data_IF_442880957051
#
_entry.id   IF_442880957051
#
_cell.length_a   1.000
_cell.length_b   1.000
_cell.length_c   1.000
_cell.angle_alpha   90.00
_cell.angle_beta   90.00
_cell.angle_gamma   90.00
#
_symmetry.space_group_name_H-M   'P 1'
#
loop_
_entity.id
_entity.type
_entity.pdbx_description
1 polymer ?
#
# COMPACT_ATOMS: atom_id res chain seq x y z
N UNK A 1 15.56 9.99 17.23
CA UNK A 1 16.41 10.15 16.18
C UNK A 1 15.51 9.34 15.12
N UNK A 2 14.91 7.64 15.90
CA UNK A 2 14.54 6.67 15.01
C UNK A 2 13.17 7.02 14.48
N UNK A 3 12.13 8.01 15.27
CA UNK A 3 10.87 7.47 15.14
C UNK A 3 11.03 8.63 13.64
N UNK A 4 11.81 9.95 13.69
CA UNK A 4 11.86 10.81 12.53
C UNK A 4 12.65 10.26 10.73
N UNK A 5 13.55 9.26 11.20
CA UNK A 5 14.07 8.21 9.72
C UNK A 5 13.21 7.28 9.47
N UNK A 6 12.10 6.73 10.24
CA UNK A 6 11.04 5.53 10.09
C UNK A 6 9.92 6.42 9.73
N UNK A 7 9.50 7.57 10.41
CA UNK A 7 8.19 8.66 9.82
C UNK A 7 8.74 8.94 8.52
N UNK A 8 9.92 9.52 7.75
CA UNK A 8 10.25 9.68 6.51
C UNK A 8 10.04 8.69 5.32
N UNK A 9 11.03 7.89 6.02
CA UNK A 9 10.93 5.63 5.18
C UNK A 9 9.33 5.68 4.63
N UNK A 10 8.48 5.75 5.58
CA UNK A 10 6.91 5.23 5.31
C UNK A 10 6.55 6.16 4.33
N UNK A 11 6.94 7.74 4.47
CA UNK A 11 6.12 8.79 3.58
C UNK A 11 6.58 8.83 2.05
N UNK A 12 8.04 8.25 2.14
CA UNK A 12 8.46 7.85 0.60
C UNK A 12 8.06 6.58 0.54
N UNK A 13 7.79 5.61 1.27
CA UNK A 13 7.24 4.24 0.56
C UNK A 13 5.90 4.33 0.35
N UNK A 14 4.63 5.50 0.73
CA UNK A 14 3.41 5.29 0.75
C UNK A 14 3.07 6.42 -0.47
N UNK A 15 4.19 7.14 -0.92
CA UNK A 15 4.19 7.97 -2.00
C UNK A 15 4.53 6.84 -3.28
N UNK A 16 5.73 6.36 -2.90
CA UNK A 16 5.96 5.11 -4.03
C UNK A 16 5.00 4.18 -4.50
N UNK A 17 3.59 4.06 -3.66
CA UNK A 17 2.57 3.01 -3.92
C UNK A 17 2.10 3.64 -4.79
N UNK A 18 1.60 4.86 -4.28
CA UNK A 18 0.74 6.03 -4.70
C UNK A 18 0.69 5.99 -6.75
N UNK A 19 2.72 6.32 -6.46
CA UNK A 19 2.93 6.54 -7.96
C UNK A 19 2.94 5.24 -8.97
N UNK A 20 3.23 4.33 -7.98
CA UNK A 20 2.99 3.18 -8.72
C UNK A 20 1.37 2.73 -9.15
N UNK A 21 0.93 2.78 -8.84
CA UNK A 21 -0.69 2.88 -8.44
C UNK A 21 -0.86 3.95 -10.04
N UNK A 22 -1.06 5.07 -10.09
CA UNK A 22 -1.09 6.01 -10.73
C UNK A 22 -0.22 5.48 -11.86
N UNK A 23 1.01 5.55 -11.91
CA UNK A 23 1.85 4.80 -13.44
C UNK A 23 0.82 3.43 -13.66
N UNK A 24 0.36 2.71 -13.20
CA UNK A 24 -0.45 1.55 -13.36
C UNK A 24 -1.64 1.81 -14.61
N UNK A 25 -2.03 2.93 -13.95
CA UNK A 25 -3.61 2.88 -14.64
C UNK A 25 -3.19 4.04 -15.80
N UNK A 26 -2.30 4.82 -15.81
CA UNK A 26 -1.96 5.40 -16.99
C UNK A 26 -1.34 4.62 -18.12
N UNK A 27 -0.52 4.13 -17.63
CA UNK A 27 0.05 2.64 -18.94
C UNK A 27 -0.37 1.60 -19.21
N UNK A 28 -1.28 1.21 -18.50
CA UNK A 28 -2.23 -0.05 -18.58
C UNK A 28 -1.30 -0.93 -19.07
N UNK A 29 0.00 -1.08 -18.57
CA UNK A 29 1.16 -1.91 -18.18
C UNK A 29 0.83 -3.42 -17.08
N UNK A 30 0.68 -4.05 -17.41
CA UNK A 30 0.54 -5.25 -16.30
C UNK A 30 1.78 -5.67 -15.78
N UNK A 31 3.00 -5.35 -16.56
CA UNK A 31 4.51 -5.98 -16.43
C UNK A 31 4.89 -5.11 -14.64
N UNK A 32 4.22 -4.22 -15.25
CA UNK A 32 4.31 -3.39 -13.53
C UNK A 32 3.69 -4.08 -12.13
N UNK A 33 2.64 -5.09 -12.40
CA UNK A 33 2.36 -5.81 -11.30
C UNK A 33 3.12 -7.09 -11.53
N UNK A 34 3.99 -7.48 -10.24
CA UNK A 34 5.19 -8.49 -10.37
C UNK A 34 4.43 -9.76 -9.43
N UNK A 35 3.37 -10.00 -10.14
CA UNK A 35 2.77 -11.12 -9.38
C UNK A 35 3.09 -12.59 -9.51
N UNK A 36 4.02 -13.57 -9.11
CA UNK A 36 4.79 -14.87 -9.68
C UNK A 36 3.48 -15.70 -9.35
N UNK A 37 2.08 -15.77 -8.76
CA UNK A 37 0.67 -16.29 -8.78
C UNK A 37 -0.08 -16.45 -9.80
N UNK A 38 0.21 -15.06 -10.90
CA UNK A 38 -0.85 -14.87 -11.77
C UNK A 38 -0.26 -14.80 -13.27
N UNK A 39 -0.54 -15.72 -13.86
CA UNK A 39 0.34 -15.20 -15.32
C UNK A 39 -0.66 -14.34 -16.11
N UNK A 40 -0.19 -13.09 -16.19
CA UNK A 40 -0.42 -11.93 -16.64
C UNK A 40 -1.05 -12.13 -18.09
N UNK A 41 -0.76 -13.17 -19.09
CA UNK A 41 -1.08 -13.57 -20.49
C UNK A 41 -2.35 -14.28 -20.49
N UNK A 42 -2.90 -15.21 -19.21
CA UNK A 42 -4.13 -16.18 -19.41
C UNK A 42 -5.32 -14.76 -18.46
N UNK A 43 -4.99 -13.49 -17.73
CA UNK A 43 -5.96 -12.83 -17.19
C UNK A 43 -7.26 -12.98 -18.12
N UNK A 44 -8.39 -13.21 -17.97
CA UNK A 44 -9.78 -12.39 -18.56
C UNK A 44 -9.82 -11.39 -18.94
N UNK A 45 -9.72 -10.55 -17.57
CA UNK A 45 -10.32 -9.24 -17.36
C UNK A 45 -9.10 -8.41 -16.76
N UNK A 46 -8.70 -7.79 -18.19
CA UNK A 46 -6.97 -6.67 -17.87
C UNK A 46 -7.60 -5.97 -16.83
N UNK A 47 -8.64 -5.35 -17.31
CA UNK A 47 -8.99 -3.49 -17.25
C UNK A 47 -9.55 -4.51 -15.75
N UNK A 48 -10.02 -5.16 -15.11
CA UNK A 48 -10.62 -5.32 -13.87
C UNK A 48 -9.35 -5.28 -13.12
N UNK A 49 -8.53 -6.26 -13.24
CA UNK A 49 -7.33 -6.26 -12.64
C UNK A 49 -6.36 -5.42 -12.55
N UNK A 50 -6.46 -4.24 -13.51
CA UNK A 50 -5.84 -2.82 -12.93
C UNK A 50 -6.38 -2.28 -12.26
N UNK A 51 -7.69 -2.07 -12.50
CA UNK A 51 -8.56 -1.48 -11.26
C UNK A 51 -8.48 -2.16 -9.95
N UNK A 52 -8.46 -2.99 -10.01
CA UNK A 52 -8.03 -3.82 -8.61
C UNK A 52 -6.84 -3.51 -7.93
N UNK A 53 -6.22 -3.54 -8.54
CA UNK A 53 -4.09 -3.34 -8.19
C UNK A 53 -4.32 -1.88 -8.00
N UNK A 54 -4.90 -1.12 -8.64
CA UNK A 54 -4.56 -0.07 -8.64
C UNK A 54 -5.38 0.89 -7.54
N UNK A 55 -6.43 0.39 -7.17
CA UNK A 55 -7.47 0.38 -5.70
C UNK A 55 -6.82 0.16 -4.46
N UNK A 56 -5.33 -0.98 -4.34
CA UNK A 56 -4.90 -1.53 -3.91
C UNK A 56 -3.66 -0.35 -3.48
N UNK A 57 -2.78 -0.02 -4.14
CA UNK A 57 -1.67 0.70 -4.41
C UNK A 57 -1.90 2.25 -3.81
N UNK A 58 -3.13 2.55 -4.25
CA UNK A 58 -3.71 3.76 -3.55
C UNK A 58 -4.23 3.43 -1.92
N UNK A 59 -4.77 3.00 -1.55
CA UNK A 59 -5.36 2.57 -0.53
C UNK A 59 -3.80 2.16 0.63
N UNK A 60 -2.80 1.37 -0.09
CA UNK A 60 -1.78 1.19 1.01
C UNK A 60 -1.03 2.15 0.88
N UNK A 61 -0.65 3.03 -0.09
CA UNK A 61 0.21 4.08 -0.43
C UNK A 61 -0.27 5.59 1.01
N UNK A 62 -1.56 5.55 1.24
CA UNK A 62 -2.15 6.48 1.78
C UNK A 62 -1.97 6.67 3.54
N UNK A 63 -2.82 4.88 3.50
CA UNK A 63 -2.20 4.35 4.84
C UNK A 63 -0.37 4.55 5.27
N UNK A 64 0.14 4.19 4.68
CA UNK A 64 1.45 4.47 4.65
C UNK A 64 1.79 5.89 5.15
N UNK A 65 1.76 6.82 4.11
CA UNK A 65 1.94 7.98 4.48
C UNK A 65 1.14 9.08 5.27
N UNK A 66 -0.25 8.46 5.72
CA UNK A 66 -0.55 8.80 7.29
C UNK A 66 0.24 8.35 8.18
N UNK A 67 0.92 6.86 8.50
CA UNK A 67 1.11 6.33 9.54
C UNK A 67 3.02 7.28 9.39
N UNK A 68 3.59 7.53 8.11
CA UNK A 68 4.99 8.14 8.42
C UNK A 68 4.84 9.76 9.31
N UNK A 69 3.39 10.26 8.44
CA UNK A 69 3.41 11.24 9.65
C UNK A 69 3.11 11.58 10.98
N UNK A 70 2.53 10.44 11.26
CA UNK A 70 1.56 10.55 12.63
C UNK A 70 3.11 9.72 13.64
N UNK A 71 3.99 9.12 12.86
CA UNK A 71 5.27 8.60 13.32
C UNK A 71 6.46 9.85 13.72
N UNK A 72 5.95 11.27 12.99
CA UNK A 72 6.73 12.30 12.65
C UNK A 72 6.37 13.02 13.97
N UNK A 73 4.94 13.02 14.14
CA UNK A 73 4.28 13.96 15.16
C UNK A 73 4.59 13.20 16.35
N UNK A 74 4.26 12.12 16.77
CA UNK A 74 3.99 11.23 18.16
C UNK A 74 5.35 11.37 18.79
N UNK A 75 6.67 12.10 17.95
CA UNK A 75 8.12 12.46 18.43
C UNK A 75 7.38 14.06 19.41
N UNK A 76 6.60 14.56 18.97
CA UNK A 76 6.71 15.73 19.45
C UNK A 76 5.46 16.47 20.63
N UNK A 77 4.40 15.41 20.08
CA UNK A 77 3.36 15.39 21.01
C UNK A 77 2.95 13.81 21.67
N UNK A 78 2.65 13.95 22.66
CA UNK A 78 2.55 12.70 23.57
C UNK A 78 1.29 12.07 23.11
N UNK A 79 0.05 13.05 23.15
CA UNK A 79 -1.36 12.78 22.51
C UNK A 79 -1.37 12.10 21.36
N UNK A 80 -0.47 12.38 20.77
CA UNK A 80 -0.22 11.40 19.07
C UNK A 80 0.79 10.19 19.24
N UNK A 81 1.17 9.85 20.49
CA UNK A 81 1.76 8.29 20.31
C UNK A 81 0.90 7.47 20.47
N UNK A 82 0.07 7.56 21.38
CA UNK A 82 -1.78 6.78 21.63
C UNK A 82 -2.44 6.31 20.18
N UNK A 83 -1.97 7.39 19.62
CA UNK A 83 -2.93 7.45 17.94
C UNK A 83 -1.90 6.49 17.00
N UNK A 84 -0.68 6.70 17.20
CA UNK A 84 0.04 6.04 16.34
C UNK A 84 0.26 4.16 16.71
N UNK A 85 0.45 4.02 17.96
CA UNK A 85 0.26 2.67 18.52
C UNK A 85 -0.94 1.95 17.87
N UNK A 86 -2.36 2.85 18.16
CA UNK A 86 -3.48 2.64 17.72
C UNK A 86 -3.73 2.27 16.15
N UNK A 87 -2.78 2.84 15.53
CA UNK A 87 -2.57 3.28 13.86
C UNK A 87 -2.08 1.66 13.51
N UNK A 88 -0.73 0.95 14.44
CA UNK A 88 0.28 0.48 14.10
C UNK A 88 -1.00 -1.07 13.73
N UNK A 89 -1.82 -1.28 14.50
CA UNK A 89 -2.70 -2.07 14.37
C UNK A 89 -3.79 -2.39 13.20
N UNK A 90 -3.98 -1.21 12.76
CA UNK A 90 -4.65 -0.77 11.16
C UNK A 90 -3.50 -1.13 10.76
N UNK A 91 -2.32 -0.72 10.07
CA UNK A 91 -1.62 -1.34 9.98
C UNK A 91 -1.05 -2.75 9.29
N UNK A 92 -1.02 -3.75 10.26
CA UNK A 92 -0.91 -4.79 10.45
C UNK A 92 -2.23 -5.39 9.84
N UNK A 93 -3.28 -5.55 10.21
CA UNK A 93 -4.82 -5.68 9.78
C UNK A 93 -4.80 -5.50 8.22
N UNK A 94 -4.39 -4.38 7.82
CA UNK A 94 -4.25 -4.14 6.43
C UNK A 94 -3.36 -4.88 5.42
N UNK A 95 -1.78 -5.17 6.22
CA UNK A 95 -1.11 -6.35 5.62
C UNK A 95 -1.49 -7.57 5.52
N UNK A 96 -2.55 -7.92 6.68
CA UNK A 96 -3.11 -9.33 6.22
C UNK A 96 -4.50 -9.20 5.33
N UNK A 97 -5.17 -8.36 5.36
CA UNK A 97 -6.11 -8.06 3.92
C UNK A 97 -5.56 -8.00 2.92
N UNK A 98 -4.35 -7.04 2.88
CA UNK A 98 -3.56 -7.12 1.47
C UNK A 98 -2.94 -8.81 0.99
N UNK A 99 -2.65 -9.01 2.28
CA UNK A 99 -1.57 -10.74 1.43
C UNK A 99 -2.81 -11.77 1.06
N UNK A 100 -4.07 -11.58 1.58
CA UNK A 100 -5.25 -12.47 1.38
C UNK A 100 -5.53 -12.47 0.03
N UNK A 101 -5.94 -10.70 -0.31
CA UNK A 101 -6.47 -10.52 -1.40
C UNK A 101 -5.37 -10.57 -2.59
N UNK A 102 -4.48 -10.53 -3.03
CA UNK A 102 -3.01 -10.95 -3.67
C UNK A 102 -2.93 -12.82 -3.52
N UNK A 103 -2.98 -13.17 -2.84
CA UNK A 103 -2.77 -14.43 -2.74
C UNK A 103 -4.48 -15.19 -3.49
N UNK A 104 -5.38 -15.05 -2.72
CA UNK A 104 -6.71 -15.60 -3.05
C UNK A 104 -7.73 -15.15 -4.31
N UNK A 105 -7.36 -13.28 -4.49
CA UNK A 105 -8.34 -12.86 -5.43
C UNK A 105 -7.48 -12.76 -6.16
N UNK A 106 -6.42 -12.61 -6.93
CA UNK A 106 -6.16 -12.15 -7.55
C UNK A 106 -5.87 -13.19 -8.61
N UNK A 107 -5.78 -14.28 -8.11
CA UNK A 107 -5.95 -15.43 -9.30
C UNK A 107 -6.81 -16.16 -9.94
N UNK A 108 -8.17 -14.87 -9.91
CA UNK A 108 -9.61 -15.23 -10.52
C UNK A 108 -9.81 -14.49 -11.43
N UNK A 109 -8.76 -13.42 -11.64
CA UNK A 109 -8.76 -12.66 -12.89
C UNK A 109 -8.98 -13.19 -14.23
#
# INVERSE_FOLDING_TARGET
MFKLVFGIFFIVVGLYFIYLGLKLQRTKDLRLIKNKMVNIDKIKDKDGYIRFNFKLHIVIGIIYTIQGILCILSRYFISVDNLYSFMNIFVIITIFIYTYKYTFKAPKF
#
